data_IF_074565540943
#
_entry.id   IF_074565540943
#
_cell.length_a   1.000
_cell.length_b   1.000
_cell.length_c   1.000
_cell.angle_alpha   90.00
_cell.angle_beta   90.00
_cell.angle_gamma   90.00
#
_symmetry.space_group_name_H-M   'P 1'
#
loop_
_entity.id
_entity.type
_entity.pdbx_description
1 polymer ?
#
# COMPACT_ATOMS: atom_id res chain seq x y z
N UNK A 1 2.67 -4.00 18.98
CA UNK A 1 2.08 -4.93 17.83
C UNK A 1 1.03 -5.97 18.91
N UNK A 2 0.02 -6.41 18.51
CA UNK A 2 -0.95 -7.15 19.48
C UNK A 2 -1.22 -8.66 18.40
N UNK A 3 -0.75 -9.66 18.16
CA UNK A 3 -0.59 -10.87 17.41
C UNK A 3 -1.47 -11.51 18.11
N UNK A 4 -2.51 -10.83 19.43
CA UNK A 4 -3.62 -12.54 19.33
C UNK A 4 -4.73 -11.17 18.86
N UNK A 5 -4.91 -10.44 18.89
CA UNK A 5 -6.19 -9.56 18.55
C UNK A 5 -5.72 -9.27 16.66
N UNK A 6 -4.01 -10.00 15.91
CA UNK A 6 -4.43 -9.51 14.83
C UNK A 6 -4.29 -8.46 14.07
N UNK A 7 -3.08 -7.01 15.03
CA UNK A 7 -2.94 -5.98 14.83
C UNK A 7 -1.55 -5.57 15.02
N UNK A 8 -1.22 -5.26 14.17
CA UNK A 8 0.28 -4.62 13.73
C UNK A 8 0.30 -2.71 13.88
N UNK A 9 0.36 -2.43 14.61
CA UNK A 9 0.70 -0.84 15.24
C UNK A 9 2.06 -0.37 14.57
N UNK A 10 2.18 0.19 13.64
CA UNK A 10 3.70 0.75 12.57
C UNK A 10 3.69 2.36 12.84
N UNK A 11 4.09 2.35 14.18
CA UNK A 11 4.51 4.54 14.50
C UNK A 11 5.81 4.94 14.28
N UNK A 12 5.85 5.78 14.21
CA UNK A 12 6.96 6.78 14.02
C UNK A 12 7.89 5.89 13.09
N UNK A 13 7.40 5.22 11.69
CA UNK A 13 8.32 4.46 10.85
C UNK A 13 9.25 5.36 10.14
N UNK A 14 10.51 4.92 10.07
CA UNK A 14 11.68 5.34 9.16
C UNK A 14 12.51 4.76 8.83
N UNK A 15 12.33 4.60 7.08
CA UNK A 15 13.34 3.80 6.94
C UNK A 15 14.90 4.38 7.26
N UNK A 16 15.69 2.59 6.99
CA UNK A 16 16.98 3.11 7.43
C UNK A 16 18.09 3.57 6.52
N UNK A 17 17.82 4.27 5.69
CA UNK A 17 18.69 5.29 5.38
C UNK A 17 18.06 6.34 5.36
N UNK A 18 17.17 7.10 5.79
CA UNK A 18 16.74 8.64 6.30
C UNK A 18 17.29 8.32 7.91
N UNK A 19 17.06 7.53 8.73
CA UNK A 19 18.03 7.20 10.17
C UNK A 19 19.16 7.27 10.61
N UNK A 20 19.47 6.37 9.28
CA UNK A 20 21.26 6.41 9.22
C UNK A 20 21.79 7.49 8.78
N UNK A 21 21.39 7.92 7.69
CA UNK A 21 22.20 9.86 7.57
C UNK A 21 22.09 10.59 9.09
N UNK A 22 20.73 11.30 9.59
CA UNK A 22 20.96 11.66 10.76
C UNK A 22 21.54 11.30 12.18
N UNK A 23 22.22 10.18 11.99
CA UNK A 23 23.25 9.23 13.19
C UNK A 23 24.80 10.66 13.48
N UNK A 24 25.32 10.68 14.54
CA UNK A 24 26.77 11.47 15.08
C UNK A 24 27.65 10.04 14.53
N UNK A 25 27.06 9.80 13.92
CA UNK A 25 28.64 9.15 12.50
C UNK A 25 27.88 8.58 11.32
N UNK A 26 27.37 9.00 10.35
CA UNK A 26 26.65 8.66 9.22
C UNK A 26 26.26 7.09 9.06
N UNK A 27 25.28 6.34 8.97
CA UNK A 27 25.62 5.25 8.42
C UNK A 27 25.00 4.81 6.98
N UNK A 28 26.48 4.84 6.04
CA UNK A 28 26.65 4.68 4.98
C UNK A 28 26.16 3.72 3.94
N UNK A 29 26.40 2.70 4.83
CA UNK A 29 26.47 1.05 4.77
C UNK A 29 25.04 0.51 5.22
N UNK A 30 24.17 0.11 4.78
CA UNK A 30 23.00 -0.42 4.87
C UNK A 30 23.22 -2.24 4.87
N UNK A 31 22.50 -2.63 6.21
CA UNK A 31 22.11 -4.10 6.06
C UNK A 31 21.06 -4.80 4.89
N UNK A 32 21.12 -6.04 3.95
CA UNK A 32 20.23 -5.91 2.61
C UNK A 32 18.99 -6.00 3.11
N UNK A 33 18.16 -6.51 4.43
CA UNK A 33 17.16 -6.18 5.04
C UNK A 33 17.01 -4.63 5.70
N UNK A 34 16.16 -3.87 4.74
CA UNK A 34 15.84 -2.39 4.77
C UNK A 34 14.88 -2.11 4.79
N UNK A 35 13.78 -3.37 4.29
CA UNK A 35 12.74 -2.57 4.21
C UNK A 35 12.18 -2.35 5.40
N UNK A 36 10.84 -2.10 5.42
CA UNK A 36 10.04 -1.99 6.70
C UNK A 36 8.85 -3.12 6.98
N UNK A 37 8.28 -3.60 5.56
CA UNK A 37 7.27 -4.92 5.69
C UNK A 37 8.02 -5.96 5.84
N UNK A 38 9.55 -6.38 5.92
CA UNK A 38 9.89 -7.19 5.86
C UNK A 38 10.48 -7.45 7.51
N UNK A 39 10.69 -6.34 8.17
CA UNK A 39 11.22 -6.07 9.52
C UNK A 39 9.84 -6.22 10.13
N UNK A 40 8.83 -5.54 9.85
CA UNK A 40 7.75 -5.87 10.96
C UNK A 40 7.21 -7.40 10.52
N UNK A 41 7.46 -8.00 9.36
CA UNK A 41 7.23 -9.30 9.18
C UNK A 41 7.93 -10.26 10.33
N UNK A 42 8.68 -9.70 10.69
CA UNK A 42 9.70 -10.83 11.49
C UNK A 42 9.67 -10.50 12.79
N UNK A 43 9.73 -8.93 13.11
CA UNK A 43 8.92 -9.07 14.72
C UNK A 43 7.38 -9.72 15.16
N UNK A 44 6.59 -9.02 14.12
CA UNK A 44 5.26 -10.03 14.14
C UNK A 44 4.69 -11.53 14.14
N UNK A 45 5.94 -12.48 13.44
CA UNK A 45 5.86 -13.76 13.30
C UNK A 45 7.12 -14.46 14.58
N UNK A 46 7.97 -13.64 15.24
CA UNK A 46 8.52 -13.82 16.21
C UNK A 46 7.38 -13.79 17.35
N UNK A 47 6.62 -12.74 17.59
CA UNK A 47 5.76 -12.47 18.31
C UNK A 47 4.83 -13.53 18.73
N UNK A 48 4.58 -13.95 17.82
CA UNK A 48 2.92 -14.69 17.35
C UNK A 48 3.85 -15.90 17.80
N UNK A 49 4.98 -16.53 17.64
CA UNK A 49 5.75 -18.02 18.08
C UNK A 49 6.07 -17.72 19.53
N UNK A 50 6.31 -16.75 19.84
CA UNK A 50 6.26 -16.57 21.30
C UNK A 50 5.24 -16.42 22.28
N UNK A 51 3.88 -16.17 21.68
CA UNK A 51 2.70 -16.24 22.09
C UNK A 51 1.89 -17.68 22.22
N UNK A 52 2.62 -17.80 20.99
CA UNK A 52 1.99 -19.52 20.40
C UNK A 52 0.57 -19.58 19.74
N UNK A 53 0.64 -18.08 19.03
CA UNK A 53 -0.72 -17.91 18.09
C UNK A 53 -0.09 -18.06 16.39
N UNK A 54 -1.30 -18.57 15.52
CA UNK A 54 -1.07 -18.30 14.25
C UNK A 54 -0.72 -16.80 13.15
N UNK A 55 0.51 -17.15 12.66
CA UNK A 55 1.16 -16.11 12.25
C UNK A 55 -0.10 -15.60 11.11
N UNK A 56 -0.41 -16.24 10.68
CA UNK A 56 -1.87 -15.85 9.79
C UNK A 56 -2.97 -15.32 10.36
N UNK A 57 -3.17 -14.84 11.14
CA UNK A 57 -4.24 -14.14 11.97
C UNK A 57 -4.58 -12.76 11.55
N UNK A 58 -3.12 -12.25 11.12
CA UNK A 58 -3.39 -10.43 10.60
C UNK A 58 -4.74 -10.15 10.25
N UNK A 59 -5.39 -9.08 10.78
CA UNK A 59 -6.27 -8.41 10.73
C UNK A 59 -6.58 -6.53 10.21
N UNK A 60 -5.47 -6.63 11.14
CA UNK A 60 -5.36 -5.09 10.86
C UNK A 60 -4.12 -4.11 10.94
N UNK A 61 -3.65 -3.49 10.00
CA UNK A 61 -2.41 -3.04 9.76
C UNK A 61 -2.65 -1.45 10.39
N UNK A 62 -2.28 -0.83 11.30
CA UNK A 62 -2.36 0.53 11.21
C UNK A 62 -0.97 1.16 11.68
N UNK A 63 -1.15 2.24 10.56
CA UNK A 63 0.26 3.59 10.33
C UNK A 63 -0.34 4.49 10.92
N UNK A 64 0.73 5.19 12.42
CA UNK A 64 0.25 5.87 13.15
C UNK A 64 1.25 6.99 13.04
N UNK A 65 0.64 8.00 13.24
CA UNK A 65 1.25 9.03 12.85
C UNK A 65 2.03 9.75 11.81
N UNK A 66 1.30 9.57 10.66
CA UNK A 66 2.01 10.01 9.23
C UNK A 66 2.18 11.00 9.49
N UNK A 67 3.62 11.62 8.88
CA UNK A 67 4.30 12.94 8.49
C UNK A 67 4.61 12.53 6.79
N UNK A 68 4.37 11.65 6.43
CA UNK A 68 4.75 11.87 4.86
C UNK A 68 4.23 12.73 4.14
N UNK A 69 4.69 13.60 3.62
CA UNK A 69 4.55 14.63 2.37
C UNK A 69 3.70 13.56 1.30
N UNK A 70 4.24 12.77 0.74
CA UNK A 70 4.07 11.55 -0.09
C UNK A 70 2.51 11.44 -0.17
N UNK A 71 2.32 10.70 1.26
CA UNK A 71 1.00 10.05 1.52
C UNK A 71 0.23 11.26 2.15
N UNK A 72 0.21 12.26 2.46
CA UNK A 72 -0.49 13.45 2.89
C UNK A 72 -0.63 13.88 1.54
N UNK A 73 -0.38 13.75 0.16
CA UNK A 73 -0.77 14.25 -0.88
C UNK A 73 -1.94 13.37 -1.40
N UNK A 74 -1.81 11.48 -0.95
CA UNK A 74 -2.30 10.70 -1.40
C UNK A 74 -3.84 10.99 -0.75
N UNK A 75 -4.05 11.33 0.55
CA UNK A 75 -4.85 11.48 1.26
C UNK A 75 -5.34 12.97 1.07
N UNK A 76 -5.14 13.79 0.70
CA UNK A 76 -5.89 15.04 0.08
C UNK A 76 -6.52 14.80 -1.12
N UNK A 77 -5.99 14.03 -2.15
CA UNK A 77 -6.19 13.65 -3.34
C UNK A 77 -7.66 12.43 -2.78
N UNK A 78 -7.70 11.31 -2.08
CA UNK A 78 -8.72 10.67 -1.34
C UNK A 78 -10.06 11.30 -0.71
N UNK A 79 -9.74 12.40 -0.50
CA UNK A 79 -10.91 13.48 0.69
C UNK A 79 -10.97 14.89 -0.39
N UNK A 80 -10.59 14.96 -1.56
CA UNK A 80 -10.81 15.86 -2.51
C UNK A 80 -10.50 17.39 -1.99
N UNK A 81 -9.72 17.39 -1.02
CA UNK A 81 -9.79 18.77 -0.48
C UNK A 81 -8.22 19.08 0.05
N UNK A 82 -7.63 19.69 0.06
CA UNK A 82 -5.89 20.05 1.28
C UNK A 82 -6.78 19.39 2.85
N UNK A 83 -6.07 18.51 3.58
CA UNK A 83 -6.17 18.55 4.75
C UNK A 83 -5.64 19.67 5.58
N UNK A 84 -6.23 20.22 6.37
CA UNK A 84 -6.05 21.32 7.16
C UNK A 84 -6.39 21.01 8.54
N UNK A 85 -5.60 21.31 9.70
CA UNK A 85 -6.19 22.00 11.00
C UNK A 85 -7.35 21.61 11.45
N UNK A 86 -8.63 22.40 10.78
CA UNK A 86 -9.74 22.37 11.05
C UNK A 86 -10.31 21.38 10.53
N UNK A 87 -9.74 20.88 9.15
CA UNK A 87 -10.82 19.78 8.53
C UNK A 87 -10.31 18.51 9.62
N UNK A 88 -9.12 18.70 9.99
CA UNK A 88 -8.47 17.41 10.83
C UNK A 88 -9.95 17.13 11.69
N UNK A 89 -10.12 17.49 12.41
CA UNK A 89 -11.13 18.04 13.63
C UNK A 89 -12.26 17.61 12.92
N UNK A 90 -12.91 17.27 12.42
CA UNK A 90 -13.78 16.28 11.26
C UNK A 90 -14.20 14.96 10.84
N UNK A 91 -12.11 14.87 11.18
CA UNK A 91 -12.29 13.06 10.70
C UNK A 91 -11.87 12.80 12.26
N UNK A 92 -12.18 12.89 13.13
CA UNK A 92 -11.86 11.90 14.59
C UNK A 92 -12.51 10.12 14.48
N UNK A 93 -11.46 9.15 15.34
CA UNK A 93 -12.01 7.56 14.99
C UNK A 93 -13.65 8.17 14.86
N UNK A 94 -14.54 8.57 15.41
CA UNK A 94 -16.36 8.45 15.16
C UNK A 94 -16.65 9.20 14.41
N UNK A 95 -15.88 10.20 13.33
CA UNK A 95 -15.99 10.62 12.21
C UNK A 95 -15.11 10.28 11.05
N UNK A 96 -14.70 9.12 11.12
CA UNK A 96 -13.37 8.51 10.06
C UNK A 96 -14.04 7.96 8.38
N UNK A 97 -13.55 8.60 8.00
CA UNK A 97 -13.43 7.96 6.66
C UNK A 97 -13.16 6.83 6.16
N UNK A 98 -13.84 5.83 5.22
CA UNK A 98 -13.41 4.57 5.07
C UNK A 98 -13.60 4.68 3.53
N UNK A 99 -12.22 4.06 2.71
CA UNK A 99 -12.24 4.07 1.53
C UNK A 99 -12.37 2.29 1.28
N UNK A 100 -12.70 1.78 0.42
CA UNK A 100 -12.99 0.25 -0.45
C UNK A 100 -12.11 0.64 -2.13
N UNK A 101 -11.72 -0.76 -2.41
CA UNK A 101 -11.02 -1.01 -3.60
C UNK A 101 -11.36 -0.51 -4.96
N UNK A 102 -13.35 -0.10 -5.01
CA UNK A 102 -13.81 1.05 -6.16
C UNK A 102 -12.87 2.16 -5.76
N UNK A 103 -13.31 2.68 -5.00
CA UNK A 103 -12.62 4.09 -4.85
C UNK A 103 -11.26 4.55 -5.12
N UNK A 104 -11.46 5.35 -6.13
CA UNK A 104 -9.91 6.07 -6.23
C UNK A 104 -8.88 6.63 -5.22
N UNK A 105 -9.58 7.05 -3.77
CA UNK A 105 -9.19 7.13 -3.03
C UNK A 105 -8.64 5.81 -2.46
N UNK A 106 -8.78 5.10 -2.60
CA UNK A 106 -8.33 3.95 -2.22
C UNK A 106 -6.84 3.21 -2.91
N UNK A 107 -7.23 3.27 -3.80
CA UNK A 107 -5.81 3.33 -5.13
C UNK A 107 -5.06 4.14 -5.00
N UNK A 108 -5.34 5.47 -4.30
CA UNK A 108 -4.31 6.47 -4.08
C UNK A 108 -3.74 5.98 -3.04
N UNK A 109 -4.20 5.79 -1.95
CA UNK A 109 -4.13 5.21 -0.19
C UNK A 109 -3.24 4.12 -0.44
N UNK A 110 -3.91 3.08 -0.69
CA UNK A 110 -2.70 1.75 -1.04
C UNK A 110 -1.28 2.09 -1.80
N UNK A 111 -1.21 2.76 -2.59
CA UNK A 111 -0.20 3.35 -3.42
C UNK A 111 0.61 4.17 -2.78
N UNK A 112 0.58 4.70 -1.62
CA UNK A 112 0.80 5.87 -1.10
C UNK A 112 2.39 5.37 -0.36
N UNK A 113 3.44 5.68 0.31
CA UNK A 113 4.57 5.42 0.67
C UNK A 113 3.66 4.35 2.03
N UNK A 114 3.05 4.68 3.03
CA UNK A 114 2.28 3.89 4.07
C UNK A 114 1.72 2.99 3.41
N UNK A 115 0.87 3.03 2.53
CA UNK A 115 -0.26 2.35 2.06
C UNK A 115 0.97 0.67 1.52
N UNK A 116 1.89 1.09 0.53
CA UNK A 116 2.86 0.28 -0.14
C UNK A 116 3.43 -0.75 1.14
N UNK A 117 3.42 -0.25 2.26
CA UNK A 117 4.29 -1.39 3.51
C UNK A 117 2.94 -2.35 3.60
N UNK A 118 2.39 -2.07 3.82
CA UNK A 118 1.00 -3.05 4.17
C UNK A 118 0.63 -3.83 2.90
N UNK A 119 0.32 -3.52 1.80
CA UNK A 119 0.34 -4.22 0.63
C UNK A 119 1.74 -5.28 0.16
N UNK A 120 2.46 -4.35 0.35
CA UNK A 120 3.94 -5.39 0.35
C UNK A 120 3.71 -6.19 1.19
N UNK A 121 3.55 -6.39 2.80
CA UNK A 121 3.97 -7.22 3.65
C UNK A 121 2.58 -8.43 3.28
N UNK A 122 1.40 -8.36 2.77
CA UNK A 122 0.68 -8.64 2.22
C UNK A 122 1.14 -9.79 1.20
N UNK A 123 1.68 -9.06 0.09
CA UNK A 123 2.10 -9.61 -1.10
C UNK A 123 3.54 -10.88 -0.77
N UNK A 124 5.25 -10.04 -0.18
CA UNK A 124 5.84 -10.93 -0.59
C UNK A 124 5.67 -12.58 0.85
N UNK A 125 4.72 -12.29 1.84
CA UNK A 125 4.66 -12.97 2.97
C UNK A 125 3.31 -13.61 2.93
N UNK A 126 3.12 -13.63 1.11
CA UNK A 126 1.56 -14.59 0.96
C UNK A 126 1.64 -15.92 1.44
N UNK A 127 3.13 -16.71 1.50
CA UNK A 127 2.65 -17.83 1.99
C UNK A 127 2.23 -18.45 3.21
N UNK A 128 2.63 -17.61 4.03
CA UNK A 128 2.38 -17.02 5.86
C UNK A 128 1.13 -16.68 6.01
N UNK A 129 0.75 -15.68 5.03
CA UNK A 129 -0.70 -14.81 5.80
C UNK A 129 -1.45 -15.70 4.90
N UNK A 130 -1.24 -16.46 4.07
CA UNK A 130 -2.36 -16.53 2.98
C UNK A 130 -2.56 -16.26 1.83
N UNK A 131 -2.30 -17.08 0.61
CA UNK A 131 -2.01 -16.69 -0.92
C UNK A 131 -3.45 -15.49 -1.16
N UNK A 132 -4.16 -15.35 -0.63
CA UNK A 132 -5.29 -14.60 -0.98
C UNK A 132 -5.89 -13.39 0.30
N UNK A 133 -4.64 -13.26 0.83
CA UNK A 133 -5.22 -11.95 2.22
C UNK A 133 -4.92 -10.49 1.21
N UNK A 134 -5.72 -9.75 1.19
CA UNK A 134 -6.22 -8.31 0.61
C UNK A 134 -6.52 -7.61 1.64
N UNK A 135 -6.14 -6.30 1.34
CA UNK A 135 -6.57 -5.26 2.05
C UNK A 135 -7.89 -4.80 1.46
N UNK A 136 -9.06 -5.32 2.73
CA UNK A 136 -10.59 -4.75 2.07
C UNK A 136 -10.59 -3.49 2.57
N UNK A 137 -10.33 -2.27 3.44
CA UNK A 137 -10.65 -1.16 2.98
C UNK A 137 -9.35 -0.08 3.91
N UNK A 138 -9.34 0.89 3.54
CA UNK A 138 -8.65 1.94 4.16
C UNK A 138 -9.04 2.47 4.71
N UNK A 139 -9.29 2.63 6.52
CA UNK A 139 -9.80 3.81 6.86
C UNK A 139 -9.10 5.19 7.81
N UNK A 140 -9.28 6.23 7.16
CA UNK A 140 -8.58 7.54 7.88
C UNK A 140 -9.13 7.75 8.70
N UNK A 141 -8.69 9.08 9.80
CA UNK A 141 -8.90 9.70 10.62
C UNK A 141 -7.43 10.45 11.63
N UNK A 142 -8.03 11.44 12.05
CA UNK A 142 -7.05 12.44 12.74
C UNK A 142 -6.55 11.88 14.19
N UNK A 143 -5.72 12.43 14.94
CA UNK A 143 -5.98 12.37 16.35
C UNK A 143 -6.11 13.65 16.64
N UNK A 144 -7.12 13.92 17.66
CA UNK A 144 -7.31 14.92 18.23
C UNK A 144 -6.67 16.08 18.93
N UNK A 145 -5.31 15.81 19.01
CA UNK A 145 -4.16 16.33 19.83
C UNK A 145 -2.82 17.05 18.72
N UNK A 146 -3.02 16.49 18.03
CA UNK A 146 -1.67 16.13 16.72
C UNK A 146 -2.09 16.53 15.00
N UNK A 147 -2.50 18.04 15.24
CA UNK A 147 -3.23 17.86 13.65
C UNK A 147 -2.32 18.00 12.48
N UNK A 148 -0.86 17.82 12.41
CA UNK A 148 0.38 17.64 11.83
C UNK A 148 0.16 15.86 11.51
N UNK A 149 -0.73 15.03 12.46
CA UNK A 149 -0.64 13.73 11.77
C UNK A 149 -2.06 13.44 11.95
N UNK A 150 -1.58 12.28 10.68
CA UNK A 150 -3.31 11.52 10.61
C UNK A 150 -2.48 9.83 10.34
N UNK A 151 -3.72 8.93 10.75
CA UNK A 151 -3.57 7.36 10.76
C UNK A 151 -4.49 7.21 9.43
N UNK A 152 -4.01 6.05 9.53
CA UNK A 152 -4.14 4.96 8.12
C UNK A 152 -4.40 3.48 8.79
N UNK A 153 -5.60 3.39 9.17
CA UNK A 153 -5.64 1.71 9.11
C UNK A 153 -6.50 1.16 8.24
N UNK A 154 -5.62 -0.04 7.75
CA UNK A 154 -6.02 -0.94 6.33
C UNK A 154 -6.62 -2.31 7.17
N UNK A 155 -7.92 -2.48 7.10
CA UNK A 155 -8.49 -4.21 7.43
C UNK A 155 -8.02 -4.99 5.88
N UNK A 156 -7.84 -5.76 6.64
CA UNK A 156 -7.45 -7.32 5.87
C UNK A 156 -8.26 -8.33 6.03
N UNK A 157 -8.61 -8.80 4.83
CA UNK A 157 -9.58 -10.22 4.61
C UNK A 157 -9.19 -10.88 3.88
N UNK A 158 -9.50 -12.11 3.66
CA UNK A 158 -9.58 -13.08 2.98
C UNK A 158 -10.23 -12.89 1.40
N UNK A 159 -9.94 -13.13 0.60
CA UNK A 159 -10.46 -13.01 -1.08
C UNK A 159 -11.54 -14.22 -1.45
N UNK A 160 -12.26 -14.30 -1.11
CA UNK A 160 -13.37 -15.15 -1.51
C UNK A 160 -13.59 -15.90 -2.82
N UNK A 161 -13.85 -16.57 -3.28
CA UNK A 161 -13.69 -17.11 -5.00
C UNK A 161 -15.04 -16.73 -5.26
N UNK A 162 -16.09 -16.80 -4.83
CA UNK A 162 -17.42 -16.50 -5.37
C UNK A 162 -17.28 -14.88 -6.41
N UNK A 163 -16.64 -14.21 -6.34
CA UNK A 163 -16.64 -12.94 -6.99
C UNK A 163 -16.32 -12.66 -7.91
N UNK A 164 -14.90 -13.99 -8.41
CA UNK A 164 -14.24 -13.25 -10.07
C UNK A 164 -15.09 -13.64 -10.72
N UNK A 165 -16.20 -14.90 -10.91
CA UNK A 165 -16.81 -15.55 -12.17
C UNK A 165 -17.94 -14.57 -12.55
N UNK A 166 -17.88 -13.46 -12.47
CA UNK A 166 -19.09 -12.20 -12.65
C UNK A 166 -18.77 -11.46 -14.06
N UNK A 167 -16.98 -10.93 -14.29
CA UNK A 167 -16.33 -9.76 -15.04
C UNK A 167 -15.90 -10.28 -15.99
N UNK A 168 -15.86 -11.89 -16.81
CA UNK A 168 -15.25 -12.15 -18.01
C UNK A 168 -15.62 -12.55 -19.02
N UNK A 169 -17.50 -12.27 -18.91
CA UNK A 169 -18.66 -12.22 -19.94
C UNK A 169 -17.96 -11.77 -21.32
N UNK A 170 -17.24 -11.95 -22.06
CA UNK A 170 -17.45 -11.88 -23.33
C UNK A 170 -17.87 -10.66 -23.86
N UNK A 171 -16.73 -9.35 -23.76
CA UNK A 171 -17.38 -8.15 -24.93
C UNK A 171 -16.97 -8.87 -26.33
N UNK A 172 -17.75 -9.57 -26.89
CA UNK A 172 -17.44 -9.68 -28.09
C UNK A 172 -17.62 -8.52 -29.20
N UNK A 173 -16.00 -8.86 -29.46
CA UNK A 173 -15.68 -7.68 -30.31
C UNK A 173 -16.75 -7.53 -31.68
N UNK A 174 -17.53 -5.71 -31.12
CA UNK A 174 -18.00 -5.67 -32.32
C UNK A 174 -16.57 -5.01 -33.60
N UNK A 175 -17.25 -6.07 -34.53
CA UNK A 175 -16.42 -5.72 -36.02
C UNK A 175 -16.07 -4.63 -36.52
N UNK A 176 -14.94 -3.99 -36.08
CA UNK A 176 -14.70 -2.85 -36.63
C UNK A 176 -15.04 -2.84 -38.56
N UNK A 177 -15.38 -2.60 -38.83
CA UNK A 177 -16.28 -2.26 -40.81
C UNK A 177 -14.63 -1.46 -41.70
N UNK A 178 -13.91 -1.08 -40.79
CA UNK A 178 -12.72 -0.38 -41.46
C UNK A 178 -11.40 -0.25 -41.22
N UNK A 179 -11.04 -1.86 -41.41
CA UNK A 179 -9.30 -1.91 -41.50
C UNK A 179 -8.34 -1.37 -42.28
N UNK A 180 -7.91 0.11 -42.51
CA UNK A 180 -6.92 0.26 -43.34
C UNK A 180 -5.70 -0.42 -43.71
N UNK A 181 -5.68 -1.09 -45.12
CA UNK A 181 -4.61 -1.89 -45.24
C UNK A 181 -3.34 -0.84 -45.46
N UNK A 182 -2.44 -1.40 -44.24
CA UNK A 182 -1.00 -1.53 -44.07
C UNK A 182 -0.22 -1.95 -44.88
N UNK A 183 -0.37 -1.67 -46.13
CA UNK A 183 1.23 -1.76 -46.82
C UNK A 183 1.82 -1.68 -46.13
N UNK A 184 2.89 -2.63 -45.34
CA UNK A 184 4.33 -2.03 -45.38
C UNK A 184 5.89 -1.82 -46.13
N UNK A 185 6.05 -0.93 -46.38
CA UNK A 185 6.87 -0.63 -47.65
C UNK A 185 8.56 -1.37 -47.21
N UNK A 186 9.09 -1.78 -47.83
CA UNK A 186 10.30 -2.72 -46.81
C UNK A 186 11.08 -0.77 -46.96
N UNK A 187 11.75 -0.47 -46.04
CA UNK A 187 12.58 0.62 -45.70
C UNK A 187 14.30 -0.22 -46.11
N UNK A 188 14.50 0.70 -47.41
CA UNK A 188 16.50 0.60 -47.96
C UNK A 188 17.23 0.05 -46.98
N UNK A 189 17.80 -1.15 -47.15
CA UNK A 189 19.07 -1.30 -46.59
C UNK A 189 20.24 -0.36 -46.87
N UNK A 190 20.58 -0.01 -45.32
CA UNK A 190 21.99 0.85 -45.75
C UNK A 190 23.08 0.21 -45.84
N UNK A 191 24.06 0.68 -46.89
CA UNK A 191 25.02 0.00 -47.36
C UNK A 191 26.02 1.23 -46.38
N UNK A 192 26.81 -0.17 -46.19
CA UNK A 192 28.65 0.33 -45.68
C UNK A 192 28.92 0.40 -46.14
N UNK A 193 29.47 1.88 -46.22
CA UNK A 193 30.73 2.07 -47.28
C UNK A 193 32.19 3.00 -46.12
N UNK A 194 33.21 1.54 -46.57
CA UNK A 194 34.43 1.55 -46.23
C UNK A 194 35.25 2.13 -46.45
N UNK A 195 36.12 3.32 -46.18
CA UNK A 195 37.23 3.91 -46.43
C UNK A 195 38.02 4.01 -44.95
#
# INVERSE_FOLDING_TARGET
>A
MDVEHGLIIAMSTYGAEYRGALKNTPVTVLPKLKNLFDIVYLDYEHLAAEKKVPVNRLKYYLVDNIKNVATKAAVDFALKFELTESECQAHTWEQRDIFYPEDDGYKALIASPSGRSAALLLATHKKVFGERRIVESITFFCQSDDFDSFNLLFTIKDHDEEEDDTDWEDEEESEDPGQPDFSVSPWPSATAAVR
#
